data_IF_291177792894
#
_entry.id   IF_291177792894
#
_cell.length_a   1.000
_cell.length_b   1.000
_cell.length_c   1.000
_cell.angle_alpha   90.00
_cell.angle_beta   90.00
_cell.angle_gamma   90.00
#
_symmetry.space_group_name_H-M   'P 1'
#
loop_
_entity.id
_entity.type
_entity.pdbx_description
1 polymer ?
#
# COMPACT_ATOMS: atom_id res chain seq x y z
N UNK A 1 0.60 -46.48 26.47
CA UNK A 1 0.89 -45.58 25.24
C UNK A 1 0.67 -44.27 25.43
N UNK A 2 1.88 -43.74 25.00
CA UNK A 2 2.43 -42.05 24.82
C UNK A 2 1.85 -41.54 23.82
N UNK A 3 0.60 -40.81 24.09
CA UNK A 3 0.53 -39.82 22.86
C UNK A 3 1.50 -38.57 22.68
N UNK A 4 2.21 -38.25 21.14
CA UNK A 4 2.82 -38.11 21.32
C UNK A 4 1.88 -36.59 20.41
N UNK A 5 1.96 -35.50 20.97
CA UNK A 5 1.16 -34.48 20.26
C UNK A 5 1.97 -33.71 19.11
N UNK A 6 1.85 -34.41 18.21
CA UNK A 6 2.27 -33.67 17.35
C UNK A 6 2.46 -31.75 17.00
N UNK A 7 2.98 -31.18 17.47
CA UNK A 7 3.48 -29.50 17.21
C UNK A 7 3.10 -28.95 15.87
N UNK A 8 1.55 -28.33 15.88
CA UNK A 8 1.41 -27.99 14.25
C UNK A 8 2.27 -27.12 13.93
N UNK A 9 3.08 -26.91 13.24
CA UNK A 9 4.05 -25.98 12.56
C UNK A 9 3.15 -24.76 12.10
N UNK A 10 2.81 -23.79 13.15
CA UNK A 10 2.31 -22.72 12.75
C UNK A 10 3.02 -21.99 11.21
N UNK A 11 1.94 -22.31 10.01
CA UNK A 11 2.48 -21.32 9.12
C UNK A 11 2.96 -20.09 9.25
N UNK A 12 4.43 -19.60 8.61
CA UNK A 12 4.56 -17.95 8.82
C UNK A 12 3.34 -17.27 7.55
N UNK A 13 2.40 -16.82 8.62
CA UNK A 13 0.99 -16.15 8.17
C UNK A 13 1.91 -14.49 7.92
N UNK A 14 2.76 -14.98 5.85
CA UNK A 14 2.99 -13.88 5.17
C UNK A 14 1.74 -12.85 4.68
N UNK A 15 1.05 -12.00 5.10
CA UNK A 15 0.08 -10.94 4.85
C UNK A 15 0.91 -10.08 4.08
N UNK A 16 2.52 -10.56 3.30
CA UNK A 16 2.59 -9.78 2.48
C UNK A 16 2.45 -8.59 1.41
N UNK A 17 1.44 -9.36 1.14
CA UNK A 17 0.48 -8.59 0.17
C UNK A 17 -0.17 -7.04 0.53
N UNK A 18 -0.46 -7.16 1.64
CA UNK A 18 -0.69 -5.56 2.51
C UNK A 18 0.71 -4.62 2.21
N UNK A 19 2.23 -5.75 2.92
CA UNK A 19 2.83 -4.34 2.67
C UNK A 19 3.41 -4.15 1.19
N UNK A 20 3.42 -4.94 0.06
CA UNK A 20 3.80 -4.92 -1.23
C UNK A 20 2.64 -3.39 -1.76
N UNK A 21 1.10 -3.76 -1.50
CA UNK A 21 0.31 -2.80 -1.92
C UNK A 21 0.64 -1.63 -0.85
N UNK A 22 0.64 -1.59 0.19
CA UNK A 22 1.35 -0.25 1.02
C UNK A 22 2.30 0.62 0.41
N UNK A 23 3.62 -0.34 0.03
CA UNK A 23 5.12 0.35 -0.47
C UNK A 23 4.39 0.98 -1.82
N UNK A 24 4.12 0.28 -2.55
CA UNK A 24 3.31 0.45 -4.10
C UNK A 24 2.80 1.88 -4.28
N UNK A 25 1.65 1.64 -3.15
CA UNK A 25 0.78 3.09 -3.08
C UNK A 25 1.45 4.27 -2.41
N UNK A 26 2.50 4.18 -1.93
CA UNK A 26 3.43 5.49 -0.98
C UNK A 26 4.10 5.62 -2.26
N UNK A 27 4.63 5.16 -2.95
CA UNK A 27 5.39 5.43 -4.15
C UNK A 27 4.91 6.00 -4.96
N UNK A 28 3.52 5.19 -5.59
CA UNK A 28 2.25 6.08 -6.44
C UNK A 28 1.89 7.87 -5.90
N UNK A 29 1.65 7.92 -4.58
CA UNK A 29 1.51 9.17 -4.27
C UNK A 29 2.67 10.07 -4.08
N UNK A 30 3.42 9.53 -3.81
CA UNK A 30 4.73 9.97 -3.93
C UNK A 30 5.56 10.92 -5.57
N UNK A 31 4.81 9.59 -6.54
CA UNK A 31 5.57 9.99 -7.93
C UNK A 31 4.59 11.32 -8.06
N UNK A 32 3.04 11.04 -8.09
CA UNK A 32 2.28 11.92 -8.69
C UNK A 32 2.21 13.67 -7.95
N UNK A 33 2.62 13.45 -6.75
CA UNK A 33 2.95 15.10 -5.83
C UNK A 33 4.04 15.21 -6.63
N UNK A 34 5.21 14.64 -7.22
CA UNK A 34 6.83 15.22 -7.54
C UNK A 34 6.43 15.50 -8.90
N UNK A 35 5.55 15.29 -9.77
CA UNK A 35 4.95 15.38 -11.12
C UNK A 35 4.11 16.84 -11.13
N UNK A 36 3.27 16.74 -10.15
CA UNK A 36 2.73 18.08 -10.21
C UNK A 36 3.03 19.26 -9.93
N UNK A 37 4.09 19.22 -8.60
CA UNK A 37 4.87 20.15 -8.48
C UNK A 37 5.98 20.43 -9.53
N UNK A 38 6.35 19.45 -11.05
CA UNK A 38 7.03 19.59 -11.27
C UNK A 38 6.23 20.97 -12.88
N UNK A 39 4.97 20.35 -12.61
CA UNK A 39 3.86 21.08 -13.38
C UNK A 39 3.11 22.46 -13.07
N UNK A 40 3.83 22.48 -12.35
CA UNK A 40 3.34 23.80 -11.04
C UNK A 40 1.86 23.80 -10.57
N UNK A 41 1.28 22.61 -10.40
CA UNK A 41 -0.33 22.22 -9.95
C UNK A 41 0.02 22.77 -8.45
N UNK A 42 -1.13 23.34 -7.94
CA UNK A 42 -1.18 23.23 -6.50
C UNK A 42 -2.08 22.24 -6.07
N UNK A 43 -1.39 21.03 -5.28
CA UNK A 43 -1.94 20.57 -4.07
C UNK A 43 -2.17 20.45 -3.07
N UNK A 44 -3.19 20.78 -1.97
CA UNK A 44 -3.37 20.74 -0.88
C UNK A 44 -3.39 19.67 0.28
N UNK A 45 -1.95 19.20 0.52
CA UNK A 45 -1.62 18.15 0.92
C UNK A 45 -1.63 18.87 2.83
N UNK A 46 -2.69 18.25 3.22
CA UNK A 46 -2.94 18.04 4.99
C UNK A 46 -1.85 17.20 5.35
N UNK A 47 -1.05 16.38 4.90
CA UNK A 47 -0.41 15.17 5.87
C UNK A 47 0.72 14.97 5.07
N UNK A 48 1.45 16.20 4.84
CA UNK A 48 3.17 15.74 3.80
C UNK A 48 3.99 15.23 4.11
N UNK A 49 3.78 14.59 5.30
CA UNK A 49 4.72 13.69 6.29
C UNK A 49 4.87 12.14 6.65
N UNK A 50 3.23 12.15 5.98
CA UNK A 50 2.68 10.76 6.09
C UNK A 50 3.16 9.92 4.70
N UNK A 51 3.38 8.82 4.66
CA UNK A 51 3.20 7.48 3.87
C UNK A 51 4.70 7.81 3.37
N UNK A 52 5.44 8.65 3.85
CA UNK A 52 6.86 8.70 3.19
C UNK A 52 7.40 7.30 3.54
N UNK A 53 7.93 6.89 2.02
CA UNK A 53 9.31 6.04 2.08
C UNK A 53 10.62 6.33 1.53
N UNK A 54 11.71 5.52 1.23
CA UNK A 54 13.01 5.94 1.08
C UNK A 54 13.20 5.59 -0.65
N UNK A 55 13.63 6.47 -1.05
CA UNK A 55 14.01 7.13 -2.45
C UNK A 55 15.18 5.51 -2.98
N UNK A 56 15.50 4.48 -1.82
CA UNK A 56 16.49 3.50 -2.41
C UNK A 56 15.68 2.12 -2.66
N UNK A 57 14.00 2.24 -2.40
CA UNK A 57 13.50 1.43 -2.52
C UNK A 57 13.34 0.76 -4.22
N UNK A 58 13.31 -0.62 -4.30
CA UNK A 58 13.05 -0.74 -5.97
C UNK A 58 11.51 -0.15 -6.42
N UNK A 59 11.67 0.18 -7.42
CA UNK A 59 10.68 1.21 -8.29
C UNK A 59 9.83 0.36 -8.87
N UNK A 60 8.63 0.99 -8.02
CA UNK A 60 7.42 0.17 -8.91
C UNK A 60 7.39 0.07 -10.63
N UNK A 61 7.12 -1.17 -11.40
CA UNK A 61 6.63 -1.19 -12.41
C UNK A 61 5.90 0.01 -12.65
N UNK A 62 4.70 -0.29 -12.48
CA UNK A 62 3.10 0.36 -12.60
C UNK A 62 3.26 1.70 -12.50
N UNK A 63 3.95 2.31 -11.40
CA UNK A 63 4.28 3.29 -10.84
C UNK A 63 5.17 4.45 -11.95
N UNK A 64 5.91 3.70 -12.03
CA UNK A 64 7.35 4.44 -12.69
C UNK A 64 7.37 4.36 -13.74
N UNK A 65 6.33 3.89 -14.72
CA UNK A 65 6.43 3.49 -16.07
C UNK A 65 5.56 5.27 -16.89
N UNK A 66 6.76 5.94 -17.40
CA UNK A 66 6.41 6.80 -18.11
C UNK A 66 5.37 6.63 -19.44
N UNK A 67 5.53 5.93 -19.99
CA UNK A 67 4.55 5.62 -20.48
C UNK A 67 2.35 5.47 -20.30
N UNK A 68 2.39 5.64 -18.93
CA UNK A 68 1.28 5.27 -18.75
C UNK A 68 1.22 5.97 -17.98
N UNK A 69 -0.59 6.68 -18.18
CA UNK A 69 -1.43 7.99 -17.71
C UNK A 69 -1.71 7.67 -16.40
N UNK A 70 -1.70 8.89 -15.42
CA UNK A 70 -1.96 8.72 -14.11
C UNK A 70 -3.58 7.66 -13.68
N UNK A 71 -4.24 7.92 -15.03
CA UNK A 71 -5.38 7.22 -14.71
C UNK A 71 -4.92 5.85 -14.76
N UNK A 72 -4.51 5.18 -15.69
CA UNK A 72 -3.98 3.88 -16.14
C UNK A 72 -3.23 3.40 -14.78
N UNK A 73 -2.81 4.14 -14.42
CA UNK A 73 -1.82 3.48 -13.26
C UNK A 73 -3.10 3.08 -11.50
N UNK A 74 -4.05 4.20 -11.76
CA UNK A 74 -4.93 3.88 -10.76
C UNK A 74 -5.32 2.67 -11.17
N UNK A 75 -5.71 2.16 -12.25
CA UNK A 75 -6.34 1.51 -13.16
C UNK A 75 -5.81 -0.35 -12.32
N UNK A 76 -4.90 -0.16 -13.26
CA UNK A 76 -3.69 -0.89 -12.49
C UNK A 76 -3.18 -1.36 -11.16
N UNK A 77 -3.17 -0.35 -10.81
CA UNK A 77 -3.57 -0.41 -8.90
C UNK A 77 -4.36 -1.32 -8.54
N UNK A 78 -5.96 -1.00 -9.12
CA UNK A 78 -7.24 -1.79 -8.36
C UNK A 78 -6.98 -2.82 -9.07
N UNK A 79 -6.71 -3.24 -10.06
CA UNK A 79 -6.86 -4.46 -10.50
C UNK A 79 -5.65 -5.37 -9.81
N UNK A 80 -4.18 -5.23 -9.48
CA UNK A 80 -3.29 -5.66 -9.28
C UNK A 80 -4.05 -6.39 -7.48
N UNK A 81 -4.25 -5.16 -6.28
CA UNK A 81 -4.35 -5.43 -5.32
C UNK A 81 -6.34 -5.17 -4.63
N UNK A 82 -6.99 -4.99 -5.27
CA UNK A 82 -8.16 -4.33 -4.88
C UNK A 82 -9.18 -4.81 -5.60
N UNK A 83 -8.88 -5.17 -6.86
CA UNK A 83 -10.91 -5.83 -7.49
C UNK A 83 -10.69 -7.65 -7.16
N UNK A 84 -11.26 -8.10 -6.52
CA UNK A 84 -12.23 -9.22 -5.71
C UNK A 84 -10.88 -10.35 -6.92
N UNK A 85 -10.80 -11.33 -6.50
CA UNK A 85 -10.14 -12.53 -7.21
C UNK A 85 -8.59 -11.56 -7.47
N UNK A 86 -8.02 -11.01 -7.58
CA UNK A 86 -6.82 -10.06 -7.83
C UNK A 86 -5.50 -11.21 -6.82
N UNK A 87 -4.78 -11.39 -7.47
CA UNK A 87 -3.25 -12.63 -7.16
C UNK A 87 -3.11 -11.71 -5.61
N UNK A 88 -2.59 -10.63 -5.41
CA UNK A 88 -2.50 -9.97 -4.47
C UNK A 88 -3.51 -8.74 -3.79
N UNK A 89 -4.57 -9.51 -3.76
CA UNK A 89 -5.80 -9.09 -3.54
C UNK A 89 -5.72 -8.66 -1.35
N UNK A 90 -5.60 -7.54 -1.40
CA UNK A 90 -5.75 -7.08 0.10
C UNK A 90 -6.94 -7.36 0.74
N UNK A 91 -6.73 -7.25 2.43
CA UNK A 91 -8.17 -7.56 2.91
C UNK A 91 -8.02 -5.44 3.62
N UNK A 92 -9.10 -5.39 2.71
CA UNK A 92 -9.58 -3.57 3.38
C UNK A 92 -10.97 -4.04 3.13
N UNK A 93 -12.10 -2.94 4.14
CA UNK A 93 -13.14 -2.52 3.96
C UNK A 93 -14.17 -2.65 3.40
N UNK A 94 -15.23 -3.19 2.71
CA UNK A 94 -16.10 -3.66 1.79
C UNK A 94 -16.43 -2.08 1.05
N UNK A 95 -16.83 -0.87 2.28
CA UNK A 95 -16.87 0.10 1.71
C UNK A 95 -15.82 0.57 0.92
N UNK A 96 -14.66 0.72 1.19
CA UNK A 96 -13.48 1.24 0.60
C UNK A 96 -12.79 0.52 -0.78
N UNK A 97 -13.22 -1.07 -0.45
CA UNK A 97 -13.49 -2.21 -1.84
C UNK A 97 -14.25 -1.44 -2.97
N UNK A 98 -15.27 -1.34 -2.36
CA UNK A 98 -16.19 -0.99 -3.79
C UNK A 98 -16.29 0.58 -4.11
N UNK A 99 -15.94 1.37 -3.60
CA UNK A 99 -15.70 3.47 -3.94
C UNK A 99 -14.45 2.69 -4.75
N UNK A 100 -13.47 1.55 -4.87
CA UNK A 100 -12.21 1.83 -5.66
C UNK A 100 -13.03 0.75 -6.73
N UNK A 101 -14.01 0.07 -6.78
CA UNK A 101 -14.47 -0.92 -7.93
C UNK A 101 -15.61 -0.30 -8.76
N UNK A 102 -15.96 1.58 -8.24
CA UNK A 102 -16.61 2.17 -9.03
C UNK A 102 -15.65 3.33 -10.00
N UNK A 103 -14.89 2.90 -9.99
CA UNK A 103 -14.20 3.51 -10.45
C UNK A 103 -13.59 2.92 -11.87
N UNK A 104 -13.87 1.58 -11.87
CA UNK A 104 -13.34 0.42 -12.57
C UNK A 104 -14.40 0.41 -14.03
N UNK A 105 -15.80 0.25 -12.47
CA UNK A 105 -16.74 0.26 -13.66
C UNK A 105 -17.86 1.41 -14.05
N UNK A 106 -17.25 2.75 -14.12
CA UNK A 106 -17.02 3.25 -14.70
C UNK A 106 -15.96 4.99 -14.90
N UNK A 107 -15.19 4.72 -16.27
CA UNK A 107 -13.97 5.45 -16.22
C UNK A 107 -14.18 7.00 -16.41
N UNK A 108 -15.82 7.39 -16.54
CA UNK A 108 -16.40 8.66 -16.40
C UNK A 108 -15.84 9.55 -15.01
N UNK A 109 -16.13 8.39 -13.98
CA UNK A 109 -15.72 8.73 -12.64
C UNK A 109 -14.17 9.61 -12.04
N UNK A 110 -13.56 9.74 -13.32
CA UNK A 110 -12.24 10.52 -13.40
C UNK A 110 -12.52 11.71 -13.40
N UNK A 111 -13.75 12.27 -14.65
CA UNK A 111 -14.25 13.44 -14.63
C UNK A 111 -14.48 14.34 -13.87
N UNK A 112 -14.87 13.50 -12.38
CA UNK A 112 -15.75 14.12 -11.31
C UNK A 112 -14.83 14.52 -10.74
N UNK A 113 -13.75 14.45 -10.29
CA UNK A 113 -12.01 14.61 -9.76
C UNK A 113 -11.34 15.59 -9.92
N UNK A 114 -11.34 16.90 -9.61
CA UNK A 114 -9.80 17.54 -9.51
C UNK A 114 -8.47 17.09 -9.86
N UNK A 115 -7.83 16.66 -11.03
CA UNK A 115 -6.47 16.07 -11.16
C UNK A 115 -6.10 16.32 -9.84
N UNK A 116 -6.06 17.54 -9.11
CA UNK A 116 -5.29 18.06 -7.50
C UNK A 116 -5.36 16.47 -6.63
N UNK A 117 -6.39 15.55 -6.69
CA UNK A 117 -7.07 14.94 -5.61
C UNK A 117 -5.95 13.50 -6.17
N UNK A 118 -6.06 13.28 -7.73
CA UNK A 118 -5.26 12.30 -8.08
C UNK A 118 -4.03 11.23 -6.69
N UNK A 119 -3.12 12.54 -6.12
CA UNK A 119 -2.32 11.55 -5.78
C UNK A 119 -2.65 11.17 -4.26
N UNK A 120 -3.92 11.53 -3.75
CA UNK A 120 -4.58 10.85 -2.43
C UNK A 120 -5.58 9.71 -2.46
N UNK A 121 -6.03 9.85 -3.60
CA UNK A 121 -7.06 8.31 -4.06
C UNK A 121 -7.08 7.18 -3.59
N UNK A 122 -5.80 7.15 -3.09
CA UNK A 122 -5.38 5.81 -1.84
C UNK A 122 -5.03 5.85 -0.35
N UNK A 123 -5.85 7.15 -0.08
CA UNK A 123 -5.11 7.52 1.17
C UNK A 123 -5.93 6.47 1.71
N UNK A 124 -7.43 6.57 1.61
CA UNK A 124 -8.18 5.33 2.64
C UNK A 124 -7.41 4.39 2.96
N UNK A 125 -6.86 3.19 1.59
CA UNK A 125 -6.52 2.62 1.68
C UNK A 125 -5.30 2.51 2.72
N UNK A 126 -4.35 3.33 2.41
CA UNK A 126 -2.68 3.06 3.17
C UNK A 126 -3.38 3.43 4.42
N UNK A 127 -4.17 4.41 5.26
CA UNK A 127 -4.61 4.40 6.18
C UNK A 127 -4.98 2.54 6.87
N UNK A 128 -6.32 2.44 6.14
CA UNK A 128 -6.37 0.83 6.68
C UNK A 128 -5.15 -0.18 6.81
N UNK A 129 -4.46 -0.16 5.70
CA UNK A 129 -3.46 -0.83 5.75
C UNK A 129 -2.10 -0.89 6.78
N UNK A 130 -2.16 0.32 6.86
CA UNK A 130 -1.09 1.25 7.81
C UNK A 130 -1.71 0.24 9.07
N UNK A 131 -2.98 0.43 9.72
CA UNK A 131 -3.40 0.09 11.11
C UNK A 131 -3.42 -1.26 10.33
N UNK A 132 -3.50 -1.97 9.88
CA UNK A 132 -3.72 -3.98 9.94
C UNK A 132 -2.51 -4.44 10.12
N UNK A 133 -1.21 -3.38 9.37
CA UNK A 133 -0.03 -4.14 9.57
C UNK A 133 0.69 -3.54 10.55
N UNK A 134 0.14 -2.95 11.45
CA UNK A 134 0.20 -2.41 13.00
C UNK A 134 0.33 -3.50 13.59
N UNK A 135 -0.44 -4.11 13.53
CA UNK A 135 -0.59 -5.53 15.13
C UNK A 135 0.31 -6.28 14.39
N UNK A 136 0.50 -6.56 13.24
CA UNK A 136 1.56 -7.96 12.30
C UNK A 136 2.94 -7.31 12.52
N UNK A 137 3.41 -6.17 12.64
CA UNK A 137 4.30 -5.54 13.18
C UNK A 137 4.70 -5.55 14.38
N UNK A 138 3.35 -5.18 15.20
CA UNK A 138 3.35 -6.00 16.92
C UNK A 138 4.23 -7.40 17.30
N UNK A 139 3.69 -8.26 16.17
CA UNK A 139 4.03 -9.61 16.58
C UNK A 139 5.32 -9.82 16.39
N UNK A 140 5.95 -8.83 15.01
CA UNK A 140 7.02 -9.19 14.65
C UNK A 140 7.93 -8.93 15.15
N UNK A 141 7.94 -7.68 16.13
CA UNK A 141 9.28 -6.73 16.90
C UNK A 141 9.20 -7.98 17.74
N UNK A 142 8.64 -8.79 18.36
CA UNK A 142 8.23 -9.52 19.18
C UNK A 142 9.04 -10.84 19.16
N UNK A 143 9.28 -11.23 17.82
CA UNK A 143 10.32 -11.97 17.42
C UNK A 143 11.76 -12.15 17.44
N UNK A 144 12.43 -12.82 17.89
CA UNK A 144 13.94 -13.35 18.33
C UNK A 144 15.03 -12.75 17.25
N UNK A 145 14.85 -12.97 15.75
CA UNK A 145 15.38 -12.46 15.02
C UNK A 145 15.23 -11.01 14.96
N UNK A 146 13.92 -9.85 14.92
CA UNK A 146 14.41 -8.56 14.88
C UNK A 146 14.90 -7.98 16.52
N UNK A 147 14.34 -9.06 17.25
CA UNK A 147 15.07 -7.89 18.64
C UNK A 147 16.37 -8.59 18.99
N UNK A 148 17.06 -9.23 18.35
CA UNK A 148 18.60 -9.55 18.09
C UNK A 148 19.20 -8.37 17.15
N UNK A 149 18.36 -8.03 15.68
CA UNK A 149 18.70 -6.66 15.27
C UNK A 149 19.04 -5.67 15.94
N UNK A 150 17.53 -5.48 16.26
CA UNK A 150 17.39 -4.25 16.94
C UNK A 150 18.22 -3.84 18.07
N UNK A 151 19.23 -4.83 18.89
CA UNK A 151 19.83 -4.70 20.07
C UNK A 151 20.97 -4.35 19.71
N UNK A 152 21.55 -4.47 18.04
CA UNK A 152 22.64 -4.21 17.42
C UNK A 152 22.47 -2.68 16.73
N UNK A 153 21.32 -2.38 16.43
CA UNK A 153 21.54 -1.26 15.42
C UNK A 153 20.77 -0.50 15.89
N UNK A 154 20.34 -0.56 17.22
CA UNK A 154 18.88 0.84 17.63
C UNK A 154 19.42 1.01 19.12
N UNK A 155 20.68 0.45 19.72
CA UNK A 155 20.39 1.19 21.29
C UNK A 155 21.20 3.12 20.70
N UNK A 156 20.22 3.45 22.67
CA UNK A 156 20.76 5.11 22.62
C UNK A 156 22.04 5.08 22.46
#
# INVERSE_FOLDING_TARGET
>A
KKKKKKKKKKKKEFSSENLLCYLELCQYRQEIKKQYKKENIQINDTHPTKFVISEAMPKSKIVFNSETSTKDKIIALIHKYIKMGATYEINISYQTRNEMIAILRNPSFFLQFSPSLYPFIFDPILKELLLLMRDSFSRFAQTAPFQKWNSKYNQP
#
